data_IF_047287892802
#
_entry.id   IF_047287892802
#
_cell.length_a   1.000
_cell.length_b   1.000
_cell.length_c   1.000
_cell.angle_alpha   90.00
_cell.angle_beta   90.00
_cell.angle_gamma   90.00
#
_symmetry.space_group_name_H-M   'P 1'
#
loop_
_entity.id
_entity.type
_entity.pdbx_description
1 polymer ?
#
# COMPACT_ATOMS: atom_id res chain seq x y z
N UNK A 1 5.87 15.02 -30.01
CA UNK A 1 6.52 16.20 -28.68
C UNK A 1 6.30 15.13 -27.27
N UNK A 2 7.05 14.86 -26.88
CA UNK A 2 7.40 14.42 -25.60
C UNK A 2 7.56 15.29 -24.46
N UNK A 3 6.50 15.63 -23.59
CA UNK A 3 6.70 16.77 -22.37
C UNK A 3 7.12 15.94 -21.77
N UNK A 4 8.44 16.30 -21.81
CA UNK A 4 9.06 15.72 -20.60
C UNK A 4 8.82 16.10 -19.30
N UNK A 5 7.54 16.27 -18.46
CA UNK A 5 7.04 16.81 -17.41
C UNK A 5 8.34 16.49 -16.57
N UNK A 6 9.08 17.68 -16.37
CA UNK A 6 9.83 17.22 -14.77
C UNK A 6 9.22 17.15 -13.57
N UNK A 7 9.44 16.00 -13.13
CA UNK A 7 8.39 15.46 -11.65
C UNK A 7 9.30 15.76 -11.13
N UNK A 8 8.91 17.83 -10.03
CA UNK A 8 9.93 17.33 -8.90
C UNK A 8 8.88 17.23 -8.22
N UNK A 9 10.24 16.62 -7.07
CA UNK A 9 9.69 15.58 -5.55
C UNK A 9 8.82 16.36 -4.96
N UNK A 10 7.67 16.01 -4.34
CA UNK A 10 6.89 16.21 -3.46
C UNK A 10 6.02 15.34 -2.58
N UNK A 11 7.04 15.59 -1.69
CA UNK A 11 7.00 14.42 -0.86
C UNK A 11 6.05 14.37 -0.09
N UNK A 12 4.84 13.48 0.69
CA UNK A 12 3.58 13.27 1.24
C UNK A 12 3.43 12.29 1.90
N UNK A 13 4.63 11.16 1.68
CA UNK A 13 4.62 9.83 2.43
C UNK A 13 5.78 9.52 2.76
N UNK A 14 6.21 9.32 4.41
CA UNK A 14 8.24 9.12 4.22
C UNK A 14 7.66 7.30 5.35
N UNK A 15 8.59 6.95 5.02
CA UNK A 15 9.08 5.60 5.77
C UNK A 15 10.10 6.06 6.57
N UNK A 16 9.98 5.86 7.87
CA UNK A 16 11.12 6.21 8.77
C UNK A 16 11.43 4.80 9.71
N UNK A 17 12.69 4.66 9.20
CA UNK A 17 13.63 3.81 10.29
C UNK A 17 13.86 4.01 11.57
N UNK A 18 12.72 3.70 12.18
CA UNK A 18 13.42 4.45 13.69
C UNK A 18 13.83 3.08 14.30
N UNK A 19 14.23 2.35 13.93
CA UNK A 19 15.59 1.25 14.05
C UNK A 19 15.54 0.62 13.15
N UNK A 20 17.17 -0.04 13.23
CA UNK A 20 17.45 -0.95 12.07
C UNK A 20 17.16 -2.65 12.83
N UNK A 21 17.25 -2.68 14.22
CA UNK A 21 17.16 -4.18 15.06
C UNK A 21 15.93 -4.42 14.39
N UNK A 22 16.32 -6.14 14.43
CA UNK A 22 14.64 -6.65 14.36
C UNK A 22 14.96 -8.02 15.01
N UNK A 23 13.78 -8.34 16.08
CA UNK A 23 13.78 -9.78 16.53
C UNK A 23 13.57 -10.99 15.91
N UNK A 24 13.42 -10.54 14.10
CA UNK A 24 12.91 -12.01 13.31
C UNK A 24 14.78 -11.87 12.78
N UNK A 25 14.35 -13.09 12.07
CA UNK A 25 15.14 -13.86 10.78
C UNK A 25 14.27 -13.69 9.24
N UNK A 26 13.86 -13.15 9.07
CA UNK A 26 13.18 -13.73 8.19
C UNK A 26 13.89 -14.35 6.70
N UNK A 27 13.35 -15.39 6.10
CA UNK A 27 14.27 -16.01 5.18
C UNK A 27 14.71 -14.87 3.57
N UNK A 28 13.20 -14.18 3.47
CA UNK A 28 12.99 -13.28 2.23
C UNK A 28 13.44 -11.32 2.67
N UNK A 29 13.84 -11.49 3.95
CA UNK A 29 14.11 -10.37 4.67
C UNK A 29 15.92 -9.47 3.34
N UNK A 30 15.23 -8.32 2.91
CA UNK A 30 16.18 -7.35 1.96
C UNK A 30 16.68 -6.35 3.17
N UNK A 31 16.53 -6.57 4.39
CA UNK A 31 16.93 -5.78 5.20
C UNK A 31 18.60 -6.42 5.66
N UNK A 32 19.32 -5.61 5.23
CA UNK A 32 20.89 -6.07 5.62
C UNK A 32 21.21 -5.78 6.93
N UNK A 33 20.68 -4.02 7.01
CA UNK A 33 21.76 -3.82 8.45
C UNK A 33 20.90 -3.98 9.11
N UNK A 34 20.81 -3.69 10.65
CA UNK A 34 20.92 -4.73 11.92
C UNK A 34 21.59 -3.89 12.80
N UNK A 35 22.00 -2.77 12.82
CA UNK A 35 22.11 -2.07 14.00
C UNK A 35 21.74 -0.25 13.67
N UNK A 36 21.58 -0.08 14.54
CA UNK A 36 20.97 1.38 15.01
C UNK A 36 20.03 1.60 15.12
N UNK A 37 19.80 2.93 16.08
CA UNK A 37 18.22 3.48 16.34
C UNK A 37 18.46 4.69 15.66
N UNK A 38 17.04 5.24 15.52
CA UNK A 38 16.72 6.53 15.54
C UNK A 38 17.06 7.41 16.44
N UNK A 39 17.29 8.34 16.75
CA UNK A 39 17.70 9.41 17.99
C UNK A 39 15.93 9.84 18.01
N UNK A 40 15.60 10.51 19.35
CA UNK A 40 14.13 11.33 19.56
C UNK A 40 14.37 13.09 18.27
N UNK A 41 15.74 13.42 18.42
CA UNK A 41 15.85 14.38 17.65
C UNK A 41 15.98 14.55 16.09
N UNK A 42 16.55 13.31 15.89
CA UNK A 42 16.37 13.22 14.31
C UNK A 42 14.90 12.72 13.67
N UNK A 43 13.96 11.94 14.80
CA UNK A 43 12.28 12.16 14.28
C UNK A 43 11.41 13.29 14.48
N UNK A 44 12.05 14.34 15.20
CA UNK A 44 11.43 15.18 15.47
C UNK A 44 11.95 16.45 13.74
N UNK A 45 13.55 16.40 13.92
CA UNK A 45 14.12 16.65 12.69
C UNK A 45 12.83 16.44 10.93
N UNK A 46 12.49 15.23 10.98
CA UNK A 46 12.22 14.26 9.95
C UNK A 46 10.60 14.97 9.94
N UNK A 47 10.05 14.88 11.23
CA UNK A 47 8.66 15.43 11.41
C UNK A 47 8.39 16.88 10.38
N UNK A 48 9.75 17.79 11.21
CA UNK A 48 9.36 19.18 10.88
C UNK A 48 9.52 19.37 9.33
N UNK A 49 10.90 18.91 8.87
CA UNK A 49 11.26 18.93 7.44
C UNK A 49 9.93 18.63 6.27
N UNK A 50 9.04 17.34 6.65
CA UNK A 50 8.03 16.55 6.02
C UNK A 50 7.03 17.78 5.79
N UNK A 51 6.72 18.22 7.45
CA UNK A 51 5.45 18.88 7.31
C UNK A 51 6.42 20.65 6.83
N UNK A 52 6.82 20.84 7.04
CA UNK A 52 7.51 22.88 6.17
C UNK A 52 7.48 22.28 4.99
N UNK A 53 8.15 21.43 4.45
CA UNK A 53 7.70 21.30 2.74
C UNK A 53 6.31 21.24 2.29
N UNK A 54 5.56 20.96 2.58
CA UNK A 54 4.15 20.90 2.70
C UNK A 54 3.50 22.36 2.99
N UNK A 55 3.56 22.77 3.99
CA UNK A 55 3.25 23.90 4.28
C UNK A 55 2.84 24.67 3.33
N UNK A 56 3.86 24.85 2.30
CA UNK A 56 3.62 26.00 0.92
C UNK A 56 2.46 25.35 0.23
N UNK A 57 2.64 24.29 0.10
CA UNK A 57 1.38 24.30 -0.60
C UNK A 57 0.00 23.58 -0.01
N UNK A 58 -0.28 23.62 0.87
CA UNK A 58 -1.58 23.33 2.29
C UNK A 58 -2.18 24.59 1.40
N UNK A 59 -1.72 25.72 1.66
CA UNK A 59 -2.78 26.86 1.12
C UNK A 59 -3.12 26.51 0.19
N UNK A 60 -2.85 25.98 -0.75
CA UNK A 60 -3.60 26.00 -2.21
C UNK A 60 -4.24 24.81 -2.28
N UNK A 61 -4.49 23.66 -1.62
CA UNK A 61 -5.02 22.67 -1.76
C UNK A 61 -5.33 21.79 -0.23
N UNK A 62 -6.61 21.59 0.33
CA UNK A 62 -6.78 21.48 1.86
C UNK A 62 -7.02 20.09 2.11
N UNK A 63 -6.60 19.34 1.53
CA UNK A 63 -7.34 17.99 1.76
C UNK A 63 -6.09 16.91 1.74
N UNK A 64 -4.99 16.97 1.09
CA UNK A 64 -3.92 15.74 1.27
C UNK A 64 -3.23 15.63 2.18
N UNK A 65 -3.20 14.72 2.62
CA UNK A 65 -2.72 13.65 4.01
C UNK A 65 -1.62 13.82 3.92
N UNK A 66 -0.46 14.25 5.12
CA UNK A 66 0.65 13.23 5.00
C UNK A 66 0.85 12.81 5.93
N UNK A 67 1.72 11.65 5.32
CA UNK A 67 1.74 10.13 5.75
C UNK A 67 3.14 9.43 6.91
N UNK A 68 3.11 9.17 7.71
CA UNK A 68 4.19 8.81 8.40
C UNK A 68 4.11 7.58 8.97
N UNK A 69 5.17 6.50 8.17
CA UNK A 69 5.39 5.37 8.64
C UNK A 69 6.06 4.95 9.43
N UNK A 70 5.99 4.67 10.45
CA UNK A 70 7.58 3.52 11.30
C UNK A 70 7.30 2.59 10.90
N UNK A 71 8.87 2.18 10.59
CA UNK A 71 9.24 0.95 9.94
C UNK A 71 10.59 1.07 10.17
N UNK A 72 11.43 0.29 9.45
CA UNK A 72 12.84 -0.43 9.84
C UNK A 72 12.71 -1.81 9.98
N UNK A 73 13.43 -1.94 10.99
CA UNK A 73 13.54 -4.19 11.12
C UNK A 73 12.20 -4.49 12.09
N UNK A 74 12.17 -3.51 13.37
CA UNK A 74 11.27 -4.22 13.88
C UNK A 74 10.61 -2.69 14.82
N UNK A 75 9.85 -1.77 14.08
CA UNK A 75 9.55 -0.53 14.66
C UNK A 75 9.45 -0.68 16.41
N UNK A 76 8.13 -1.18 16.61
CA UNK A 76 8.32 -1.33 18.21
C UNK A 76 8.91 -1.91 19.14
N UNK A 77 10.94 -2.13 18.78
CA UNK A 77 11.88 -1.91 19.11
C UNK A 77 12.58 -0.73 19.89
N UNK A 78 11.84 0.22 19.21
CA UNK A 78 12.17 1.64 19.60
C UNK A 78 11.28 2.34 19.64
N UNK A 79 10.43 1.85 20.15
CA UNK A 79 9.15 2.35 20.99
C UNK A 79 8.83 3.31 21.75
N UNK A 80 10.14 3.77 22.74
CA UNK A 80 10.67 5.24 22.99
C UNK A 80 10.05 6.63 21.63
N UNK A 81 10.50 6.39 20.69
CA UNK A 81 10.97 7.28 19.71
C UNK A 81 9.98 7.53 18.64
N UNK A 82 8.87 6.15 18.84
CA UNK A 82 7.74 5.67 17.78
C UNK A 82 6.78 6.54 18.77
N UNK A 83 6.72 6.61 20.33
CA UNK A 83 6.27 7.39 21.03
C UNK A 83 6.07 8.80 20.80
N UNK A 84 7.62 9.23 21.22
CA UNK A 84 7.57 10.68 21.05
C UNK A 84 7.56 11.06 19.64
N UNK A 85 7.52 10.57 18.49
CA UNK A 85 7.13 10.94 17.37
C UNK A 85 5.62 11.22 16.98
N UNK A 86 4.69 10.50 17.65
CA UNK A 86 3.68 10.09 17.77
C UNK A 86 3.10 11.41 18.36
N UNK A 87 3.44 11.62 19.74
CA UNK A 87 3.33 12.88 20.75
C UNK A 87 3.36 14.25 19.93
N UNK A 88 4.76 14.32 19.51
CA UNK A 88 5.31 15.44 18.64
C UNK A 88 4.27 15.51 17.38
N UNK A 89 4.15 14.80 16.76
CA UNK A 89 3.24 15.11 15.76
C UNK A 89 1.28 14.95 15.67
N UNK A 90 1.38 14.99 16.99
CA UNK A 90 -0.42 15.18 17.75
C UNK A 90 -0.05 16.93 17.63
N UNK A 91 1.00 17.40 18.61
CA UNK A 91 1.18 19.00 18.90
C UNK A 91 1.17 19.61 17.61
N UNK A 92 2.16 19.38 16.29
CA UNK A 92 1.74 19.75 14.83
C UNK A 92 0.34 19.79 14.30
N UNK A 93 -0.60 18.29 14.18
CA UNK A 93 -1.54 18.66 13.82
C UNK A 93 -2.62 19.74 14.71
N UNK A 94 -2.56 19.42 15.95
CA UNK A 94 -3.05 20.55 16.60
C UNK A 94 -2.80 21.73 16.54
N UNK A 95 -1.50 22.04 16.19
CA UNK A 95 -1.11 23.39 15.87
C UNK A 95 -1.30 24.05 14.28
N UNK A 96 -1.32 23.42 13.42
CA UNK A 96 -1.65 23.77 11.83
C UNK A 96 -3.07 22.77 11.80
N UNK A 97 -4.01 22.59 12.31
CA UNK A 97 -5.29 21.97 12.34
C UNK A 97 -5.43 21.28 10.46
N UNK A 98 -4.38 19.96 10.46
CA UNK A 98 -4.19 18.71 9.76
C UNK A 98 -4.77 17.72 9.96
N UNK A 99 -4.79 16.89 9.46
CA UNK A 99 -5.02 15.85 9.34
C UNK A 99 -4.13 14.59 9.34
N UNK A 100 -3.17 13.67 9.88
CA UNK A 100 -1.84 13.16 9.48
C UNK A 100 -2.32 11.23 9.50
N UNK A 101 -1.83 10.89 8.22
CA UNK A 101 -1.31 8.86 8.85
C UNK A 101 -0.57 8.93 9.12
N UNK A 102 -1.25 7.79 10.59
CA UNK A 102 -0.21 7.59 11.29
C UNK A 102 -0.06 5.73 10.77
N UNK A 103 0.99 5.12 10.25
CA UNK A 103 0.94 4.40 9.92
C UNK A 103 2.22 3.31 10.98
N UNK A 104 2.07 1.87 11.07
CA UNK A 104 2.63 1.06 12.46
C UNK A 104 2.54 0.08 11.17
N UNK A 105 4.26 -0.63 11.07
CA UNK A 105 4.37 -2.05 10.00
C UNK A 105 5.06 -2.64 10.75
N UNK A 106 4.57 -3.90 11.39
CA UNK A 106 4.75 -4.01 12.37
C UNK A 106 5.12 -6.09 12.07
N UNK A 107 6.54 -6.72 12.91
CA UNK A 107 6.16 -8.26 12.81
C UNK A 107 4.98 -8.63 13.91
N UNK A 108 4.97 -7.72 14.86
CA UNK A 108 3.45 -8.00 15.56
C UNK A 108 3.98 -8.89 17.05
N UNK A 109 5.28 -9.10 17.19
CA UNK A 109 5.91 -10.19 18.04
C UNK A 109 6.35 -9.14 19.34
N UNK A 110 6.21 -7.57 19.00
CA UNK A 110 6.37 -6.95 20.32
C UNK A 110 5.54 -6.30 20.44
N UNK A 111 4.52 -6.18 21.71
CA UNK A 111 3.58 -5.69 22.85
C UNK A 111 3.21 -5.74 23.81
N UNK A 112 3.85 -5.32 24.59
CA UNK A 112 3.85 -4.68 26.19
C UNK A 112 3.06 -4.17 26.56
N UNK A 113 2.27 -4.25 27.76
CA UNK A 113 1.51 -3.32 28.39
C UNK A 113 1.54 -1.86 28.77
N UNK A 114 2.44 -1.15 28.73
CA UNK A 114 2.67 0.00 28.53
C UNK A 114 2.49 0.24 27.31
N UNK A 115 2.69 -0.37 25.46
CA UNK A 115 2.10 0.39 24.61
C UNK A 115 0.86 -0.16 24.16
N UNK A 116 0.06 -0.97 25.07
CA UNK A 116 -1.37 -1.26 24.99
C UNK A 116 -1.56 -0.16 25.17
N UNK A 117 -1.49 -0.26 26.70
CA UNK A 117 -2.09 1.54 27.37
C UNK A 117 -1.93 2.74 26.81
N UNK A 118 -0.90 3.07 26.02
CA UNK A 118 -0.71 4.60 25.21
C UNK A 118 -1.37 4.26 24.01
N UNK A 119 -1.36 3.11 23.16
CA UNK A 119 -2.15 3.17 21.86
C UNK A 119 -3.53 3.45 22.54
N UNK A 120 -4.19 2.54 23.27
CA UNK A 120 -5.61 3.02 23.96
C UNK A 120 -6.01 4.51 24.42
N UNK A 121 -4.80 4.84 24.76
CA UNK A 121 -4.61 6.63 25.11
C UNK A 121 -4.89 7.26 23.65
N UNK A 122 -3.92 7.41 22.95
CA UNK A 122 -3.77 8.33 21.88
C UNK A 122 -4.89 7.66 20.62
N UNK A 123 -5.38 6.73 20.48
CA UNK A 123 -6.34 6.09 19.36
C UNK A 123 -7.48 7.39 19.20
N UNK A 124 -7.80 7.28 19.92
CA UNK A 124 -9.21 8.63 19.92
C UNK A 124 -8.56 10.30 19.73
N UNK A 125 -7.72 10.25 18.80
CA UNK A 125 -7.25 11.42 18.58
C UNK A 125 -7.94 12.00 17.04
N UNK A 126 -8.57 12.45 17.03
CA UNK A 126 -9.48 12.64 15.83
C UNK A 126 -8.51 12.84 14.27
N UNK A 127 -7.41 13.68 14.79
CA UNK A 127 -6.77 14.00 13.60
C UNK A 127 -5.55 13.14 13.09
N UNK A 128 -5.91 12.07 13.65
CA UNK A 128 -5.03 10.62 13.11
C UNK A 128 -5.95 9.91 12.33
N UNK A 129 -5.20 9.71 11.00
CA UNK A 129 -5.76 8.62 9.96
C UNK A 129 -4.67 7.40 10.29
N UNK A 130 -5.26 6.02 11.34
CA UNK A 130 -4.69 5.14 11.81
C UNK A 130 -4.49 3.34 10.70
N UNK A 131 -3.02 3.41 10.63
CA UNK A 131 -3.30 2.42 10.04
C UNK A 131 -2.36 1.17 10.53
N UNK A 132 -2.46 0.05 11.38
CA UNK A 132 -1.86 -0.83 11.97
C UNK A 132 -1.83 -1.69 10.86
N UNK A 133 -0.43 -2.25 10.60
CA UNK A 133 -0.33 -3.73 9.72
C UNK A 133 0.43 -4.82 10.76
N UNK A 134 0.39 -5.64 10.44
CA UNK A 134 0.81 -6.72 11.14
C UNK A 134 1.59 -7.83 9.83
N UNK A 135 2.28 -8.35 9.85
CA UNK A 135 3.31 -9.29 9.25
C UNK A 135 2.67 -10.38 9.57
N UNK A 136 1.96 -11.62 8.80
CA UNK A 136 1.49 -12.75 9.26
C UNK A 136 1.82 -13.58 7.58
N UNK A 137 1.96 -14.49 7.88
CA UNK A 137 2.45 -15.48 6.31
C UNK A 137 1.88 -16.67 6.62
N UNK A 138 0.09 -16.50 6.83
CA UNK A 138 -0.62 -17.83 6.36
C UNK A 138 -0.86 -18.44 7.63
N UNK A 139 -0.87 -19.34 7.93
CA UNK A 139 -1.13 -20.58 8.64
C UNK A 139 0.53 -20.87 9.44
N UNK A 140 0.47 -21.05 10.30
CA UNK A 140 1.53 -21.82 11.41
C UNK A 140 2.70 -22.51 11.13
N UNK A 141 2.61 -23.48 9.90
CA UNK A 141 3.28 -24.11 9.56
C UNK A 141 4.40 -23.24 8.23
N UNK A 142 3.79 -22.67 7.81
CA UNK A 142 4.19 -21.48 6.36
C UNK A 142 4.75 -20.26 7.36
N UNK A 143 4.11 -19.37 8.46
CA UNK A 143 4.63 -18.46 8.83
C UNK A 143 6.00 -18.84 9.53
N UNK A 144 5.89 -20.16 10.18
CA UNK A 144 7.17 -20.16 10.82
C UNK A 144 8.53 -21.14 9.88
N UNK A 145 8.14 -21.67 8.84
CA UNK A 145 8.97 -21.32 7.69
C UNK A 145 9.98 -20.47 7.22
N UNK A 146 9.29 -19.62 7.22
CA UNK A 146 9.23 -18.19 6.85
C UNK A 146 9.98 -16.71 8.29
N UNK A 147 9.23 -16.74 9.05
CA UNK A 147 9.93 -15.98 10.11
C UNK A 147 9.92 -16.59 11.46
N UNK A 148 10.88 -16.43 11.80
CA UNK A 148 11.40 -17.15 13.45
C UNK A 148 12.53 -16.02 13.83
N UNK A 149 12.24 -16.40 14.88
CA UNK A 149 12.73 -15.14 15.90
C UNK A 149 14.71 -15.75 15.69
N UNK A 150 15.49 -14.77 16.28
CA UNK A 150 16.76 -15.03 16.23
C UNK A 150 17.18 -16.29 16.55
N UNK A 151 16.65 -17.39 17.67
CA UNK A 151 17.14 -18.12 18.18
C UNK A 151 16.42 -19.45 17.32
N UNK A 152 15.80 -19.12 15.94
CA UNK A 152 15.38 -20.15 15.24
C UNK A 152 13.80 -20.49 16.02
N UNK A 153 13.24 -20.12 16.84
CA UNK A 153 11.77 -20.37 17.35
C UNK A 153 10.64 -19.55 16.70
N UNK A 154 9.41 -20.33 15.98
CA UNK A 154 8.33 -19.67 15.62
C UNK A 154 7.72 -18.82 16.10
N UNK A 155 7.37 -17.62 15.40
CA UNK A 155 7.07 -16.47 15.84
C UNK A 155 5.63 -16.38 15.74
N UNK A 156 4.64 -17.24 15.08
CA UNK A 156 3.42 -17.34 14.69
C UNK A 156 2.93 -17.26 16.52
N UNK A 157 3.05 -18.15 17.11
CA UNK A 157 1.99 -18.31 18.15
C UNK A 157 1.70 -17.12 19.23
N UNK A 158 3.00 -16.64 18.78
CA UNK A 158 3.09 -14.98 19.80
C UNK A 158 2.64 -13.85 18.98
N UNK A 159 2.67 -13.78 17.65
CA UNK A 159 1.93 -12.80 16.59
C UNK A 159 0.59 -13.29 16.83
N UNK A 160 -0.12 -14.18 16.22
CA UNK A 160 -1.62 -14.77 16.85
C UNK A 160 -2.85 -14.32 17.84
N UNK A 161 -1.43 -14.33 18.80
CA UNK A 161 -1.71 -13.55 20.31
C UNK A 161 -2.22 -11.92 20.57
N UNK A 162 -1.14 -11.65 19.60
CA UNK A 162 -1.32 -10.00 19.53
C UNK A 162 -2.11 -9.66 18.93
N UNK A 163 -2.25 -10.24 17.64
CA UNK A 163 -3.16 -9.44 16.78
C UNK A 163 -4.43 -9.35 17.21
N UNK A 164 -5.16 -10.36 18.09
CA UNK A 164 -6.26 -10.11 19.19
C UNK A 164 -6.18 -8.65 19.73
N UNK A 165 -5.03 -8.45 20.63
CA UNK A 165 -5.33 -7.33 21.11
C UNK A 165 -5.04 -6.17 20.85
N UNK A 166 -4.10 -5.93 19.16
CA UNK A 166 -4.02 -5.40 18.40
C UNK A 166 -5.64 -4.76 17.95
N UNK A 167 -6.09 -5.64 17.31
CA UNK A 167 -7.93 -5.61 16.82
C UNK A 167 -8.41 -4.37 17.43
N UNK A 168 -8.43 -5.04 19.01
CA UNK A 168 -9.35 -4.72 20.10
C UNK A 168 -8.78 -2.43 20.44
N UNK A 169 -7.48 -2.30 19.75
CA UNK A 169 -7.23 -1.14 19.98
C UNK A 169 -7.34 -0.39 18.45
N UNK A 170 -6.75 -1.05 17.67
CA UNK A 170 -7.17 -0.96 16.16
C UNK A 170 -8.13 -1.77 15.46
N UNK A 171 -9.41 -1.49 15.59
CA UNK A 171 -9.98 -2.70 14.55
C UNK A 171 -10.13 -2.25 12.99
N UNK A 172 -9.20 -1.38 12.61
CA UNK A 172 -8.53 -1.05 11.48
C UNK A 172 -7.45 -2.19 10.79
N UNK A 173 -7.05 -3.10 11.76
CA UNK A 173 -5.85 -3.18 11.92
C UNK A 173 -5.63 -4.31 10.75
N UNK A 174 -5.08 -4.57 9.59
CA UNK A 174 -4.03 -5.01 8.62
C UNK A 174 -3.45 -6.40 8.87
N UNK A 175 -3.70 -7.50 7.97
CA UNK A 175 -2.67 -8.47 8.31
C UNK A 175 -2.15 -8.28 6.43
N UNK A 176 -0.42 -8.16 6.37
CA UNK A 176 -0.11 -8.91 5.37
C UNK A 176 0.73 -10.24 4.97
N UNK A 177 0.93 -10.93 4.27
CA UNK A 177 1.53 -12.24 4.05
C UNK A 177 2.40 -11.97 2.89
N UNK A 178 3.73 -12.21 2.94
CA UNK A 178 4.64 -12.12 1.58
C UNK A 178 4.66 -13.43 0.99
N UNK A 179 4.46 -12.94 0.09
CA UNK A 179 3.84 -14.61 -1.07
C UNK A 179 5.38 -14.87 -1.37
N UNK A 180 5.81 -16.00 -1.66
CA UNK A 180 7.46 -16.45 -2.10
C UNK A 180 7.12 -17.48 -3.42
N UNK A 181 7.85 -17.78 -4.27
CA UNK A 181 7.84 -19.14 -5.09
C UNK A 181 7.20 -20.38 -4.35
N UNK A 182 8.49 -20.67 -2.69
CA UNK A 182 8.21 -21.67 -2.01
C UNK A 182 6.96 -21.82 -1.44
N UNK A 183 6.22 -20.34 -0.86
CA UNK A 183 4.85 -21.02 -0.08
C UNK A 183 3.43 -20.72 -0.99
N UNK A 184 3.81 -20.52 -2.21
CA UNK A 184 2.50 -20.46 -2.94
C UNK A 184 1.04 -21.74 -3.21
N UNK A 185 2.09 -23.20 -2.77
CA UNK A 185 0.94 -24.22 -3.14
C UNK A 185 0.18 -24.15 -2.09
N UNK A 186 0.52 -23.40 -0.95
CA UNK A 186 -0.31 -23.39 0.31
C UNK A 186 -1.15 -22.18 0.06
N UNK A 187 -0.85 -21.29 -0.78
CA UNK A 187 -1.48 -20.25 -0.67
C UNK A 187 -2.86 -19.48 -0.02
N UNK A 188 -3.94 -20.93 -0.54
CA UNK A 188 -5.36 -20.70 -0.21
C UNK A 188 -5.53 -21.46 1.47
N UNK A 189 -4.96 -22.22 1.73
CA UNK A 189 -4.99 -22.33 3.08
C UNK A 189 -4.33 -21.69 3.96
N UNK A 190 -3.26 -20.77 3.47
CA UNK A 190 -2.72 -19.54 4.30
C UNK A 190 -3.74 -18.84 3.97
N UNK A 191 -4.31 -18.18 3.38
CA UNK A 191 -5.21 -17.02 3.03
C UNK A 191 -6.41 -17.35 3.82
N UNK A 192 -7.10 -18.55 4.28
CA UNK A 192 -8.24 -18.92 5.20
C UNK A 192 -8.01 -18.85 6.36
N UNK A 193 -6.46 -19.52 6.84
CA UNK A 193 -5.91 -18.69 7.94
C UNK A 193 -5.54 -17.59 8.36
N UNK A 194 -5.47 -16.71 7.46
CA UNK A 194 -5.47 -15.28 7.86
C UNK A 194 -6.97 -14.36 7.89
N UNK A 195 -7.93 -15.34 7.05
CA UNK A 195 -9.07 -14.91 7.48
C UNK A 195 -9.70 -15.02 8.58
N UNK A 196 -9.80 -16.12 9.11
CA UNK A 196 -9.69 -16.69 10.79
C UNK A 196 -9.28 -15.33 11.44
N UNK A 197 -8.46 -14.29 11.54
CA UNK A 197 -8.51 -13.60 12.43
C UNK A 197 -9.20 -12.35 12.28
N UNK A 198 -10.07 -12.23 11.17
CA UNK A 198 -11.53 -10.86 11.25
C UNK A 198 -10.69 -10.19 11.10
N UNK A 199 -9.36 -9.72 10.36
CA UNK A 199 -9.15 -8.48 10.23
C UNK A 199 -9.75 -7.58 8.97
N UNK A 200 -9.89 -6.51 9.57
CA UNK A 200 -10.40 -5.96 7.67
C UNK A 200 -9.67 -6.07 6.77
N UNK A 201 -8.81 -6.09 6.67
CA UNK A 201 -7.75 -5.58 5.62
C UNK A 201 -7.00 -6.93 5.71
N UNK A 202 -6.96 -7.58 4.14
CA UNK A 202 -5.56 -8.87 3.75
C UNK A 202 -5.08 -8.70 2.91
N UNK A 203 -4.20 -8.31 2.86
CA UNK A 203 -2.63 -8.47 1.53
C UNK A 203 -1.72 -9.32 1.48
N UNK A 204 -1.95 -9.38 0.30
CA UNK A 204 -1.03 -10.59 -0.14
C UNK A 204 0.13 -10.06 -1.06
N UNK A 205 1.21 -10.13 -0.92
CA UNK A 205 2.56 -9.51 -1.60
C UNK A 205 3.30 -10.35 -1.90
N UNK A 206 4.05 -10.57 -3.40
CA UNK A 206 4.43 -11.14 -3.92
C UNK A 206 6.32 -10.16 -3.61
N UNK A 207 7.08 -11.31 -3.58
CA UNK A 207 8.63 -10.62 -3.96
C UNK A 207 8.47 -10.60 -5.08
N UNK A 208 9.27 -9.37 -5.42
CA UNK A 208 9.55 -9.07 -6.72
C UNK A 208 10.96 -10.25 -7.20
N UNK A 209 12.31 -10.28 -6.06
CA UNK A 209 13.43 -11.32 -6.06
C UNK A 209 13.12 -12.75 -6.19
N UNK A 210 11.86 -13.38 -6.69
CA UNK A 210 11.77 -14.77 -6.24
C UNK A 210 12.10 -15.04 -7.79
N UNK A 211 12.47 -16.34 -8.23
CA UNK A 211 12.23 -17.34 -9.05
C UNK A 211 10.74 -17.76 -9.97
N UNK A 212 9.87 -16.71 -10.93
CA UNK A 212 9.16 -17.13 -11.15
C UNK A 212 8.60 -17.59 -11.99
N UNK A 213 9.31 -18.79 -12.87
CA UNK A 213 9.21 -19.41 -13.61
C UNK A 213 7.78 -20.01 -13.76
N UNK A 214 7.42 -20.48 -15.23
CA UNK A 214 5.76 -20.81 -15.78
C UNK A 214 5.26 -21.94 -14.60
N UNK A 215 5.71 -22.68 -14.26
CA UNK A 215 4.75 -23.77 -13.46
C UNK A 215 4.67 -23.04 -11.80
N UNK A 216 5.57 -22.31 -11.24
CA UNK A 216 5.54 -21.59 -9.77
C UNK A 216 4.23 -20.15 -10.42
N UNK A 217 4.04 -19.43 -11.76
CA UNK A 217 3.11 -18.69 -11.72
C UNK A 217 1.69 -19.15 -12.41
N UNK A 218 1.68 -20.53 -12.64
CA UNK A 218 0.72 -21.12 -13.00
C UNK A 218 -0.05 -21.35 -11.39
N UNK A 219 0.48 -22.14 -10.74
CA UNK A 219 0.33 -22.64 -9.43
C UNK A 219 -0.34 -21.23 -8.89
N UNK A 220 0.29 -20.29 -8.70
CA UNK A 220 0.03 -19.30 -7.89
C UNK A 220 -1.14 -18.60 -8.41
N UNK A 221 -1.73 -18.37 -9.91
CA UNK A 221 -2.89 -18.10 -10.71
C UNK A 221 -3.47 -19.08 -10.02
N UNK A 222 -3.78 -20.10 -10.09
CA UNK A 222 -4.85 -21.22 -9.35
C UNK A 222 -5.11 -21.33 -8.28
N UNK A 223 -3.71 -20.94 -7.39
CA UNK A 223 -3.83 -20.64 -6.02
C UNK A 223 -5.00 -19.53 -5.44
N UNK A 224 -4.54 -18.60 -6.30
CA UNK A 224 -5.13 -16.82 -5.76
C UNK A 224 -6.67 -16.78 -6.57
N UNK A 225 -6.88 -17.53 -7.74
CA UNK A 225 -8.82 -17.82 -7.65
C UNK A 225 -9.20 -18.55 -6.40
N UNK A 226 -8.54 -19.91 -5.96
CA UNK A 226 -9.30 -20.44 -4.79
C UNK A 226 -9.28 -19.21 -3.41
N UNK A 227 -8.60 -18.66 -3.24
CA UNK A 227 -8.08 -17.34 -2.34
C UNK A 227 -9.86 -16.68 -2.21
N UNK A 228 -10.41 -16.46 -3.83
CA UNK A 228 -11.05 -15.29 -4.37
C UNK A 228 -12.06 -16.15 -3.76
N UNK A 229 -12.42 -17.44 -4.11
CA UNK A 229 -13.82 -18.44 -4.31
C UNK A 229 -13.58 -18.29 -2.38
N UNK A 230 -12.92 -18.77 -1.74
CA UNK A 230 -13.03 -18.30 -0.36
C UNK A 230 -13.08 -17.42 0.37
N UNK A 231 -12.67 -16.22 -0.59
CA UNK A 231 -13.34 -14.95 0.28
C UNK A 231 -14.57 -14.35 0.01
N UNK A 232 -15.33 -15.09 -1.35
CA UNK A 232 -16.80 -15.02 -1.84
C UNK A 232 -17.76 -16.04 -1.00
N UNK A 233 -16.90 -17.33 -1.03
CA UNK A 233 -18.37 -18.42 -0.14
C UNK A 233 -18.29 -18.38 1.33
N UNK A 234 -17.69 -17.29 1.92
CA UNK A 234 -17.51 -17.10 3.22
C UNK A 234 -18.02 -15.76 3.74
N UNK A 235 -19.19 -14.81 2.35
CA UNK A 235 -19.62 -13.77 2.69
C UNK A 235 -18.96 -12.37 3.27
N UNK A 236 -17.83 -12.54 2.93
CA UNK A 236 -16.96 -11.87 3.79
C UNK A 236 -16.49 -10.20 2.97
N UNK A 237 -16.41 -8.71 4.24
CA UNK A 237 -16.39 -7.63 3.65
C UNK A 237 -15.04 -6.65 3.75
N UNK A 238 -14.20 -7.77 3.91
CA UNK A 238 -13.27 -7.56 4.22
C UNK A 238 -11.98 -6.82 2.93
N UNK A 239 -11.45 -5.88 3.30
CA UNK A 239 -10.28 -5.68 1.73
C UNK A 239 -9.34 -6.53 1.95
N UNK A 240 -9.40 -6.81 0.65
CA UNK A 240 -8.66 -7.73 0.13
C UNK A 240 -7.81 -7.15 -1.27
N UNK A 241 -6.38 -7.24 -1.77
CA UNK A 241 -5.85 -5.92 -2.07
C UNK A 241 -5.81 -6.74 -3.37
N UNK A 242 -5.70 -8.08 -4.11
CA UNK A 242 -5.80 -8.40 -5.77
C UNK A 242 -7.74 -8.35 -5.97
N UNK A 243 -8.52 -8.02 -5.32
CA UNK A 243 -9.84 -7.15 -6.12
C UNK A 243 -9.80 -6.07 -5.91
N UNK A 244 -9.72 -5.41 -5.15
CA UNK A 244 -9.66 -4.30 -4.85
C UNK A 244 -9.08 -3.33 -4.78
N UNK A 245 -7.58 -3.24 -5.52
CA UNK A 245 -6.77 -2.67 -5.63
C UNK A 245 -6.71 -2.58 -7.84
N UNK A 246 -6.95 -3.95 -7.72
CA UNK A 246 -7.62 -4.43 -9.10
C UNK A 246 -8.83 -3.79 -10.08
N UNK A 247 -9.83 -3.54 -8.90
CA UNK A 247 -10.96 -3.14 -9.53
C UNK A 247 -10.65 -1.35 -9.77
N UNK A 248 -10.26 -1.29 -8.61
CA UNK A 248 -9.65 0.54 -8.56
C UNK A 248 -8.94 1.26 -10.16
N UNK A 249 -7.66 0.72 -9.90
CA UNK A 249 -6.90 0.61 -11.51
C UNK A 249 -7.48 0.52 -12.25
N UNK A 250 -8.72 -0.39 -12.83
CA UNK A 250 -9.50 -0.81 -13.73
C UNK A 250 -10.56 0.66 -13.82
N UNK A 251 -11.46 1.02 -13.16
CA UNK A 251 -12.58 1.76 -12.90
C UNK A 251 -11.59 3.09 -13.36
N UNK A 252 -10.54 3.28 -12.76
CA UNK A 252 -10.06 4.80 -12.81
C UNK A 252 -9.40 5.01 -13.83
N UNK A 253 -8.72 3.84 -14.34
CA UNK A 253 -7.83 3.61 -15.86
C UNK A 253 -6.53 4.31 -14.78
N UNK A 254 -5.93 3.86 -13.62
CA UNK A 254 -5.11 4.47 -13.10
C UNK A 254 -3.64 3.17 -13.40
N UNK A 255 -3.77 2.55 -14.74
CA UNK A 255 -2.73 1.97 -14.95
C UNK A 255 -1.35 2.67 -14.99
N UNK A 256 -0.37 2.04 -14.07
CA UNK A 256 1.16 3.00 -14.11
C UNK A 256 1.60 2.96 -15.03
N UNK A 257 1.29 3.32 -16.03
CA UNK A 257 1.69 3.97 -17.38
C UNK A 257 2.91 4.74 -17.27
N UNK A 258 2.40 5.97 -16.16
CA UNK A 258 3.89 7.01 -16.33
C UNK A 258 4.42 6.72 -15.12
N UNK A 259 4.17 6.64 -14.25
CA UNK A 259 4.85 7.05 -12.74
C UNK A 259 5.68 5.36 -11.91
N UNK A 260 5.12 4.29 -12.37
CA UNK A 260 5.14 3.30 -11.64
C UNK A 260 5.08 3.53 -9.86
N UNK A 261 5.73 2.76 -9.02
CA UNK A 261 5.61 3.28 -7.72
C UNK A 261 6.10 5.08 -7.60
N UNK A 262 6.29 5.22 -6.79
CA UNK A 262 5.84 7.02 -5.98
C UNK A 262 7.06 7.17 -5.43
N UNK A 263 7.96 5.82 -5.16
CA UNK A 263 9.67 6.13 -5.12
C UNK A 263 10.48 7.10 -5.41
N UNK A 264 10.59 8.11 -4.71
CA UNK A 264 11.15 9.80 -4.71
C UNK A 264 10.39 10.83 -5.53
N UNK A 265 9.07 10.73 -5.56
CA UNK A 265 7.78 11.61 -5.78
C UNK A 265 7.12 12.09 -4.75
N UNK A 266 6.26 11.06 -4.21
CA UNK A 266 5.34 11.06 -3.13
C UNK A 266 5.94 10.25 -2.29
N UNK A 267 6.58 9.40 -2.18
CA UNK A 267 7.40 8.56 -1.17
C UNK A 267 8.30 8.63 -1.00
N UNK A 268 9.10 8.65 -0.12
CA UNK A 268 9.95 8.61 0.75
C UNK A 268 10.59 7.83 1.52
N UNK A 269 12.45 7.65 1.74
CA UNK A 269 12.50 6.61 2.99
C UNK A 269 13.14 7.84 3.66
N UNK A 270 13.24 7.12 5.41
CA UNK A 270 14.27 8.00 5.95
C UNK A 270 14.61 7.13 6.88
N UNK A 271 16.37 7.29 6.65
CA UNK A 271 17.23 6.39 7.85
C UNK A 271 17.40 6.73 8.85
N UNK A 272 17.43 5.91 9.93
CA UNK A 272 17.92 5.89 11.73
C UNK A 272 19.05 7.16 11.49
N UNK A 273 19.90 7.54 10.85
CA UNK A 273 20.59 8.95 10.59
C UNK A 273 19.92 10.05 10.32
N UNK A 274 18.65 10.00 9.71
CA UNK A 274 18.18 10.95 8.82
C UNK A 274 18.61 11.42 7.76
N UNK A 275 19.52 10.30 7.04
CA UNK A 275 19.35 10.71 5.57
C UNK A 275 18.11 10.27 4.48
N UNK A 276 17.65 11.10 3.92
CA UNK A 276 16.48 10.93 2.61
C UNK A 276 17.28 9.87 1.57
N UNK A 277 15.93 8.53 0.76
CA UNK A 277 16.08 7.98 0.30
C UNK A 277 14.71 7.94 -0.71
N UNK A 278 14.78 7.64 -1.92
CA UNK A 278 13.77 7.50 -2.81
C UNK A 278 12.31 6.34 -2.45
N UNK A 279 12.53 5.66 -1.31
CA UNK A 279 11.72 4.74 -0.66
C UNK A 279 12.74 3.93 0.07
N UNK A 280 11.46 3.19 1.39
CA UNK A 280 11.88 2.52 2.26
C UNK A 280 13.65 0.96 1.73
N UNK A 281 12.82 0.47 0.39
CA UNK A 281 14.19 -0.32 -0.16
C UNK A 281 15.11 -0.06 -0.48
N UNK A 282 15.50 1.79 -1.17
CA UNK A 282 16.41 2.03 -1.07
C UNK A 282 17.60 2.47 0.06
N UNK A 283 16.83 2.77 1.11
CA UNK A 283 17.52 2.72 2.77
C UNK A 283 18.11 1.35 3.07
N UNK A 284 17.43 0.28 2.76
CA UNK A 284 18.11 -0.87 3.19
C UNK A 284 18.83 -1.07 2.23
N UNK A 285 18.87 -0.56 0.78
CA UNK A 285 20.30 -0.82 0.09
C UNK A 285 21.33 0.02 -0.41
N UNK A 286 21.27 1.33 1.16
CA UNK A 286 21.90 2.03 0.96
C UNK A 286 23.57 2.02 1.39
N UNK A 287 23.76 0.91 1.94
CA UNK A 287 25.83 0.35 1.52
C UNK A 287 25.90 0.05 0.31
N UNK A 288 25.00 -0.38 -0.44
CA UNK A 288 25.04 -0.97 -2.26
C UNK A 288 25.30 -0.14 -2.97
N UNK A 289 24.23 0.71 -2.81
CA UNK A 289 24.04 1.83 -3.67
C UNK A 289 23.81 3.29 -3.08
N UNK A 290 24.31 3.80 -4.15
CA UNK A 290 24.03 5.58 -3.41
C UNK A 290 22.95 6.25 -4.35
N UNK A 291 21.96 6.52 -3.31
CA UNK A 291 20.42 7.31 -3.63
C UNK A 291 20.23 8.04 -2.58
N UNK A 292 21.09 8.26 -2.08
CA UNK A 292 20.90 9.46 -0.72
C UNK A 292 20.59 10.73 -1.56
N UNK A 293 19.55 11.24 -1.50
CA UNK A 293 18.68 12.33 -1.57
C UNK A 293 19.32 13.40 -0.79
N UNK A 294 19.73 13.52 0.24
CA UNK A 294 20.13 14.80 1.44
C UNK A 294 19.56 14.30 2.26
N UNK A 295 19.53 14.81 3.22
CA UNK A 295 19.21 14.54 4.86
C UNK A 295 17.90 15.65 5.57
N UNK A 296 17.47 14.88 6.80
CA UNK A 296 16.23 15.99 7.27
C UNK A 296 16.56 17.38 7.66
N UNK A 297 17.66 17.76 7.82
CA UNK A 297 18.34 19.07 8.26
C UNK A 297 18.57 20.08 7.13
N UNK A 298 19.01 19.73 6.30
CA UNK A 298 19.19 20.83 5.06
C UNK A 298 18.66 20.72 3.44
N UNK A 299 17.62 19.24 3.73
CA UNK A 299 16.81 19.00 2.70
C UNK A 299 17.32 18.21 1.52
N UNK A 300 16.54 17.91 0.37
CA UNK A 300 16.80 16.99 -1.09
C UNK A 300 17.95 17.98 -1.24
N UNK A 301 19.01 17.66 -2.06
CA UNK A 301 19.83 18.29 -2.69
C UNK A 301 19.35 18.16 -4.41
N UNK A 302 18.91 18.97 -5.12
CA UNK A 302 17.61 18.90 -6.32
C UNK A 302 18.75 18.83 -7.70
N UNK A 303 20.76 19.08 -7.33
CA UNK A 303 21.71 18.89 -7.98
C UNK A 303 22.51 17.62 -8.23
N UNK A 304 21.82 16.64 -6.91
CA UNK A 304 22.53 15.49 -6.95
C UNK A 304 22.38 14.40 -7.49
N UNK A 305 23.51 13.47 -8.43
CA UNK A 305 23.38 12.75 -9.29
C UNK A 305 22.03 11.57 -9.04
N UNK A 306 21.95 11.37 -7.47
CA UNK A 306 21.17 10.73 -7.39
C UNK A 306 19.71 11.06 -7.70
N UNK A 307 19.26 12.00 -7.22
CA UNK A 307 18.25 12.61 -7.81
C UNK A 307 17.99 12.96 -9.03
N UNK A 308 18.79 13.26 -10.02
CA UNK A 308 18.73 13.09 -11.53
C UNK A 308 18.55 11.71 -11.64
N UNK A 309 19.11 10.58 -11.60
CA UNK A 309 18.90 9.51 -11.79
C UNK A 309 17.22 8.53 -11.11
N UNK A 310 17.34 9.40 -10.19
CA UNK A 310 15.71 8.90 -9.95
C UNK A 310 14.58 9.39 -10.82
N UNK A 311 14.64 10.54 -10.92
CA UNK A 311 13.59 11.50 -12.07
C UNK A 311 13.82 10.92 -13.35
N UNK A 312 15.34 10.72 -13.98
CA UNK A 312 14.95 10.15 -15.53
C UNK A 312 14.07 8.44 -15.25
N UNK A 313 14.73 7.63 -14.68
CA UNK A 313 14.40 6.26 -14.65
C UNK A 313 12.86 6.28 -14.65
N UNK A 314 12.23 7.18 -14.58
CA UNK A 314 10.78 6.90 -14.65
C UNK A 314 10.22 7.02 -16.32
N UNK A 315 11.28 8.05 -16.86
CA UNK A 315 10.43 7.95 -18.22
C UNK A 315 11.85 7.02 -19.35
N UNK A 316 12.79 6.59 -18.81
CA UNK A 316 13.93 5.70 -19.40
C UNK A 316 12.82 3.91 -19.45
N UNK A 317 12.08 3.61 -19.04
CA UNK A 317 11.31 2.17 -18.90
C UNK A 317 10.38 2.26 -20.15
N UNK A 318 10.28 2.11 -21.41
CA UNK A 318 9.79 2.39 -22.25
C UNK A 318 8.86 1.08 -22.20
N UNK A 319 9.20 -0.04 -21.76
CA UNK A 319 8.48 -1.59 -21.87
C UNK A 319 7.45 -0.62 -20.79
N UNK A 320 7.64 -0.52 -19.72
CA UNK A 320 6.72 -0.30 -18.72
C UNK A 320 5.65 0.96 -18.80
N UNK A 321 6.29 1.90 -19.69
CA UNK A 321 5.30 2.92 -20.04
C UNK A 321 4.08 2.72 -20.66
N UNK A 322 4.02 1.40 -21.51
CA UNK A 322 2.97 0.96 -22.42
C UNK A 322 2.56 -0.26 -21.52
N UNK A 323 3.23 -0.82 -20.71
CA UNK A 323 2.49 -1.51 -19.32
C UNK A 323 0.84 -1.86 -19.36
N UNK A 324 -0.09 -2.50 -19.74
CA UNK A 324 -1.60 -2.41 -18.74
C UNK A 324 -1.80 -3.92 -17.88
N UNK A 325 -0.68 -4.02 -17.25
CA UNK A 325 -0.77 -4.96 -16.16
C UNK A 325 -1.23 -3.84 -14.61
N UNK A 326 -2.23 -4.52 -14.56
CA UNK A 326 -2.72 -3.62 -13.39
C UNK A 326 -2.92 -4.59 -12.09
N UNK A 327 -2.07 -5.85 -11.35
CA UNK A 327 -1.44 -6.07 -10.20
C UNK A 327 -0.06 -5.26 -10.41
N UNK A 328 1.01 -4.88 -11.38
CA UNK A 328 2.07 -4.82 -11.53
C UNK A 328 2.32 -3.24 -10.70
N UNK A 329 2.87 -3.16 -9.48
CA UNK A 329 4.08 -1.83 -9.08
C UNK A 329 4.95 -1.33 -9.53
N UNK A 330 5.81 -2.02 -10.68
CA UNK A 330 7.01 -1.71 -10.32
C UNK A 330 8.00 -1.09 -9.92
N UNK A 331 8.68 -2.25 -9.20
CA UNK A 331 9.74 -1.40 -8.08
C UNK A 331 11.12 -1.32 -8.36
N UNK A 332 11.47 -0.22 -8.40
CA UNK A 332 12.61 0.68 -8.81
C UNK A 332 14.13 -0.08 -8.36
N UNK A 333 13.02 -0.09 -6.98
CA UNK A 333 14.77 -0.62 -6.13
C UNK A 333 14.86 -2.37 -6.39
N UNK A 334 14.05 -2.65 -6.49
CA UNK A 334 13.95 -4.21 -6.88
C UNK A 334 14.96 -4.34 -8.38
N UNK A 335 14.53 -3.38 -9.16
CA UNK A 335 15.33 -3.40 -10.35
C UNK A 335 16.53 -3.32 -10.23
N UNK A 336 16.55 -2.32 -9.65
CA UNK A 336 18.20 -1.69 -9.01
C UNK A 336 19.33 -2.85 -8.42
N UNK A 337 18.63 -3.45 -8.05
CA UNK A 337 19.11 -5.03 -6.91
C UNK A 337 19.67 -6.14 -7.77
N UNK A 338 18.52 -6.42 -9.01
CA UNK A 338 18.03 -7.33 -9.71
C UNK A 338 19.56 -7.11 -10.95
N UNK A 339 19.16 -6.08 -11.54
CA UNK A 339 19.78 -5.94 -13.21
C UNK A 339 20.82 -4.15 -12.79
N UNK A 340 21.19 -3.90 -12.10
CA UNK A 340 21.73 -2.63 -11.39
C UNK A 340 21.12 -1.45 -12.49
N UNK A 341 19.83 -1.45 -12.77
CA UNK A 341 19.44 -0.41 -13.50
C UNK A 341 18.16 -0.20 -12.61
N UNK A 342 17.39 0.88 -12.25
CA UNK A 342 16.70 1.02 -11.18
C UNK A 342 15.13 1.26 -12.62
N UNK A 343 15.64 1.47 -13.86
CA UNK A 343 14.52 1.48 -15.20
C UNK A 343 15.07 -0.10 -16.11
N UNK A 344 15.03 -1.02 -15.66
CA UNK A 344 15.30 -1.71 -16.33
C UNK A 344 13.87 -2.86 -16.18
N UNK A 345 13.69 -3.93 -16.59
CA UNK A 345 12.46 -4.35 -16.57
C UNK A 345 13.19 -6.37 -15.71
N UNK A 346 12.60 -6.85 -14.42
CA UNK A 346 12.48 -7.66 -14.50
C UNK A 346 12.81 -8.83 -15.32
N UNK A 347 13.88 -9.43 -15.55
CA UNK A 347 13.93 -10.96 -15.68
C UNK A 347 13.83 -12.09 -15.77
N UNK A 348 13.49 -12.47 -14.33
CA UNK A 348 13.01 -13.74 -13.30
C UNK A 348 11.44 -14.13 -13.79
N UNK A 349 11.25 -13.98 -14.21
CA UNK A 349 9.30 -13.98 -14.49
C UNK A 349 8.31 -13.04 -13.93
N UNK A 350 8.88 -12.31 -13.41
CA UNK A 350 8.14 -11.34 -12.14
C UNK A 350 7.22 -10.50 -12.72
N UNK A 351 7.52 -10.07 -14.22
CA UNK A 351 6.72 -9.23 -15.51
C UNK A 351 5.61 -10.06 -15.72
N UNK A 352 5.71 -11.23 -16.28
CA UNK A 352 4.71 -12.60 -16.81
C UNK A 352 3.96 -12.81 -15.64
N UNK A 353 4.56 -13.35 -14.66
CA UNK A 353 3.34 -13.51 -13.50
C UNK A 353 2.25 -12.60 -13.33
N UNK A 354 2.92 -11.53 -13.29
CA UNK A 354 1.95 -10.10 -13.33
C UNK A 354 0.59 -9.77 -14.27
N UNK A 355 1.44 -10.18 -15.28
CA UNK A 355 0.72 -10.25 -16.76
C UNK A 355 -0.45 -11.48 -16.50
N UNK A 356 0.23 -12.85 -16.57
CA UNK A 356 -0.95 -14.01 -16.20
C UNK A 356 -2.33 -13.38 -15.29
N UNK A 357 -1.60 -13.00 -14.16
CA UNK A 357 -2.52 -12.49 -13.28
C UNK A 357 -3.59 -11.56 -13.34
N UNK A 358 -3.24 -10.65 -13.92
CA UNK A 358 -3.97 -9.41 -14.35
C UNK A 358 -4.87 -10.40 -16.08
N UNK A 359 -4.63 -10.97 -16.69
CA UNK A 359 -5.33 -11.91 -17.51
C UNK A 359 -6.22 -12.78 -16.83
N UNK A 360 -6.24 -13.30 -16.20
CA UNK A 360 -6.62 -14.60 -15.18
C UNK A 360 -7.60 -13.61 -14.11
N UNK A 361 -7.46 -12.62 -13.59
CA UNK A 361 -8.45 -12.03 -12.48
C UNK A 361 -9.40 -11.06 -13.54
N UNK A 362 -8.99 -10.64 -14.79
CA UNK A 362 -9.91 -9.30 -15.36
C UNK A 362 -11.82 -10.11 -15.22
N UNK A 363 -11.57 -11.28 -16.04
CA UNK A 363 -13.12 -11.80 -16.28
C UNK A 363 -13.68 -11.91 -14.82
N UNK A 364 -12.67 -12.40 -13.75
CA UNK A 364 -13.72 -13.00 -12.35
C UNK A 364 -13.92 -11.32 -11.80
N UNK A 365 -13.23 -10.50 -11.79
CA UNK A 365 -13.26 -8.63 -11.26
C UNK A 365 -14.61 -8.65 -11.76
N UNK A 366 -15.24 -8.72 -13.17
CA UNK A 366 -16.07 -8.92 -14.22
C UNK A 366 -17.31 -9.39 -13.86
N UNK A 367 -17.42 -10.78 -13.95
CA UNK A 367 -18.25 -11.48 -13.37
C UNK A 367 -18.97 -11.10 -11.42
N UNK A 368 -17.66 -10.51 -11.10
CA UNK A 368 -18.20 -9.96 -9.39
C UNK A 368 -18.84 -8.85 -9.56
N UNK A 369 -18.39 -8.04 -10.50
CA UNK A 369 -19.16 -6.60 -10.77
C UNK A 369 -20.84 -6.46 -10.99
N UNK A 370 -20.73 -7.56 -12.38
CA UNK A 370 -22.11 -7.90 -12.98
C UNK A 370 -23.07 -8.55 -11.97
N UNK A 371 -22.74 -8.93 -10.87
CA UNK A 371 -23.12 -10.15 -9.83
C UNK A 371 -23.66 -9.07 -7.95
N UNK A 372 -22.85 -7.76 -8.51
CA UNK A 372 -23.17 -6.87 -7.74
C UNK A 372 -22.29 -7.28 -6.08
N UNK A 373 -21.37 -8.46 -6.16
CA UNK A 373 -20.63 -9.00 -5.18
C UNK A 373 -19.26 -7.98 -5.16
N UNK A 374 -19.05 -7.36 -5.95
CA UNK A 374 -18.02 -6.16 -5.59
C UNK A 374 -18.54 -5.29 -6.08
N UNK A 375 -18.50 -4.31 -5.28
CA UNK A 375 -19.14 -2.64 -5.21
C UNK A 375 -17.78 -1.62 -5.31
N UNK A 376 -17.95 -0.61 -5.82
CA UNK A 376 -17.18 0.58 -6.07
C UNK A 376 -17.51 1.08 -4.69
N UNK A 377 -16.47 1.93 -3.92
CA UNK A 377 -16.89 3.37 -3.11
C UNK A 377 -17.58 4.40 -3.58
N UNK A 378 -18.59 4.46 -2.94
CA UNK A 378 -19.78 5.38 -3.33
C UNK A 378 -19.23 7.07 -3.80
N UNK A 379 -17.99 7.19 -2.73
CA UNK A 379 -17.33 8.45 -2.69
C UNK A 379 -16.47 8.58 -3.88
N UNK A 380 -15.76 7.41 -4.42
CA UNK A 380 -15.42 7.01 -6.02
C UNK A 380 -16.07 7.91 -7.06
N UNK A 381 -17.56 7.16 -7.38
CA UNK A 381 -18.57 7.40 -8.41
C UNK A 381 -18.66 9.07 -8.13
N UNK A 382 -18.74 9.89 -7.26
CA UNK A 382 -18.92 11.32 -7.12
C UNK A 382 -18.03 12.07 -7.88
N UNK A 383 -16.21 11.59 -7.48
CA UNK A 383 -15.15 11.55 -8.19
C UNK A 383 -15.23 11.73 -9.01
N UNK A 384 -15.81 11.17 -9.88
CA UNK A 384 -15.56 10.51 -11.43
C UNK A 384 -16.14 11.44 -12.12
N UNK A 385 -17.45 11.73 -11.32
CA UNK A 385 -18.44 13.26 -12.10
C UNK A 385 -18.05 14.43 -12.13
N UNK A 386 -17.35 14.68 -11.19
CA UNK A 386 -16.42 16.09 -10.41
C UNK A 386 -15.37 16.67 -11.03
N UNK A 387 -15.02 15.38 -11.47
CA UNK A 387 -13.67 15.50 -12.11
C UNK A 387 -13.36 15.91 -13.92
N UNK A 388 -14.63 15.86 -14.59
CA UNK A 388 -15.10 16.18 -15.73
C UNK A 388 -14.62 14.86 -16.78
N UNK A 389 -13.65 13.97 -15.99
CA UNK A 389 -13.51 12.63 -16.70
C UNK A 389 -14.50 12.17 -17.82
N UNK A 390 -14.89 12.96 -18.63
CA UNK A 390 -15.00 12.16 -19.79
C UNK A 390 -13.91 12.15 -20.39
N UNK A 391 -13.49 10.40 -20.94
CA UNK A 391 -12.33 10.55 -21.60
C UNK A 391 -11.98 10.61 -23.25
N UNK A 392 -10.88 11.74 -23.33
CA UNK A 392 -10.92 11.77 -24.42
C UNK A 392 -10.11 10.17 -24.94
N UNK A 393 -11.04 8.98 -25.46
CA UNK A 393 -10.88 7.58 -25.55
C UNK A 393 -9.66 8.18 -27.06
N UNK A 394 -8.16 7.89 -26.54
CA UNK A 394 -7.11 8.11 -27.42
C UNK A 394 -7.18 6.52 -28.61
N UNK A 395 -7.34 7.45 -29.72
CA UNK A 395 -7.48 6.02 -30.98
C UNK A 395 -6.56 4.34 -30.97
N UNK A 396 -5.60 4.64 -29.47
CA UNK A 396 -4.60 3.73 -29.72
C UNK A 396 -4.89 2.37 -28.80
N UNK A 397 -6.57 2.62 -28.61
CA UNK A 397 -6.73 1.51 -27.42
C UNK A 397 -7.26 -0.10 -27.95
N UNK A 398 -6.63 -0.86 -27.95
CA UNK A 398 -7.62 -2.16 -28.77
C UNK A 398 -8.74 -2.13 -27.87
N UNK A 399 -9.73 -2.49 -29.49
CA UNK A 399 -11.10 -2.31 -29.07
C UNK A 399 -11.39 -3.19 -27.65
N UNK A 400 -11.22 -4.66 -27.42
CA UNK A 400 -11.59 -5.24 -26.49
C UNK A 400 -11.28 -4.45 -24.82
N UNK A 401 -10.76 -3.69 -25.23
CA UNK A 401 -10.48 -2.63 -23.77
C UNK A 401 -11.07 -1.66 -23.91
N UNK A 402 -11.66 -1.00 -24.55
CA UNK A 402 -12.61 0.07 -25.08
C UNK A 402 -13.87 -0.87 -24.41
N UNK A 403 -14.02 -1.51 -25.28
CA UNK A 403 -15.46 -2.86 -25.06
C UNK A 403 -15.59 -3.03 -23.57
N UNK A 404 -14.40 -3.69 -22.52
CA UNK A 404 -14.46 -3.91 -21.04
C UNK A 404 -14.85 -2.38 -20.71
N UNK A 405 -14.14 -1.44 -20.60
CA UNK A 405 -14.37 -0.29 -19.82
C UNK A 405 -15.86 0.42 -20.49
N UNK A 406 -16.27 0.57 -21.08
CA UNK A 406 -18.15 1.18 -21.50
C UNK A 406 -18.86 0.02 -21.18
N UNK A 407 -18.65 -1.57 -20.61
CA UNK A 407 -19.37 -1.79 -20.71
C UNK A 407 -19.17 -1.94 -18.94
N UNK A 408 -18.72 -1.53 -17.99
CA UNK A 408 -18.47 -1.60 -16.91
C UNK A 408 -18.79 -0.39 -16.43
N UNK A 409 -18.94 0.94 -17.32
CA UNK A 409 -19.47 2.16 -16.73
C UNK A 409 -21.17 1.68 -17.43
N UNK A 410 -21.35 1.40 -18.47
CA UNK A 410 -22.80 1.35 -18.92
C UNK A 410 -23.61 0.87 -17.86
N UNK A 411 -22.71 -0.63 -17.12
CA UNK A 411 -23.69 -1.53 -15.94
C UNK A 411 -23.53 -0.48 -14.88
N UNK A 412 -22.56 0.20 -14.51
CA UNK A 412 -22.43 1.39 -12.87
C UNK A 412 -23.70 2.04 -13.37
N UNK A 413 -23.72 2.85 -14.42
CA UNK A 413 -24.64 3.56 -14.51
C UNK A 413 -26.29 3.29 -14.78
N UNK A 414 -26.45 1.95 -15.37
CA UNK A 414 -28.03 1.37 -15.16
C UNK A 414 -28.33 1.53 -14.06
N UNK A 415 -27.26 0.38 -13.00
CA UNK A 415 -27.52 0.57 -11.60
C UNK A 415 -27.60 1.87 -10.66
N UNK A 416 -26.57 3.06 -11.01
CA UNK A 416 -27.42 4.53 -10.42
C UNK A 416 -28.88 4.52 -11.42
N UNK A 417 -29.21 4.72 -11.68
CA UNK A 417 -30.34 5.06 -12.57
C UNK A 417 -31.40 3.90 -11.70
N UNK A 418 -31.26 2.91 -11.24
CA UNK A 418 -32.18 2.04 -10.54
C UNK A 418 -32.03 2.53 -9.20
N UNK A 419 -30.95 3.01 -8.79
CA UNK A 419 -31.18 3.25 -7.27
C UNK A 419 -32.02 4.96 -7.03
N UNK A 420 -31.46 5.52 -8.32
CA UNK A 420 -32.10 6.83 -8.22
C UNK A 420 -33.59 6.98 -8.26
N UNK A 421 -34.52 5.69 -9.00
CA UNK A 421 -35.92 5.78 -9.39
C UNK A 421 -35.99 5.38 -7.82
N UNK A 422 -35.31 4.17 -7.25
CA UNK A 422 -35.59 3.93 -6.02
C UNK A 422 -35.82 5.35 -5.24
N UNK A 423 -34.85 6.37 -4.70
CA UNK A 423 -34.73 7.08 -4.10
C UNK A 423 -35.91 8.04 -4.24
N UNK A 424 -36.21 8.25 -5.57
CA UNK A 424 -37.03 9.20 -6.06
C UNK A 424 -38.72 8.64 -5.88
N UNK A 425 -38.69 7.48 -5.61
CA UNK A 425 -39.86 6.91 -5.52
C UNK A 425 -40.38 7.03 -3.69
N UNK A 426 -39.29 6.41 -3.13
CA UNK A 426 -39.22 7.23 -1.23
C UNK A 426 -39.51 8.24 -0.78
N UNK A 427 -38.88 9.60 -2.22
CA UNK A 427 -39.00 10.58 -1.03
C UNK A 427 -40.50 11.35 -1.89
N UNK A 428 -41.05 10.76 -2.90
CA UNK A 428 -42.73 10.94 -3.84
C UNK A 428 -43.69 10.20 -2.06
N UNK A 429 -43.31 8.72 -1.95
CA UNK A 429 -43.95 8.85 -0.42
C UNK A 429 -43.79 9.11 0.77
N UNK A 430 -42.63 9.77 1.05
CA UNK A 430 -42.18 10.64 2.19
C UNK A 430 -43.68 11.69 2.12
N UNK A 431 -43.40 12.57 0.40
CA UNK A 431 -43.85 13.79 0.25
C UNK A 431 -45.71 13.51 0.09
N UNK A 432 -45.81 12.40 -0.16
CA UNK A 432 -47.75 11.98 0.21
C UNK A 432 -47.94 12.27 1.57
N UNK A 433 -47.09 11.69 2.35
CA UNK A 433 -47.27 11.32 3.84
C UNK A 433 -46.93 12.60 5.05
N UNK A 434 -46.34 13.74 4.01
CA UNK A 434 -46.50 14.93 4.75
C UNK A 434 -47.87 15.78 4.21
N UNK A 435 -48.12 15.82 3.05
CA UNK A 435 -49.49 16.08 2.62
C UNK A 435 -50.42 15.41 3.64
N UNK A 436 -50.53 14.55 4.02
CA UNK A 436 -51.73 13.72 4.78
C UNK A 436 -52.09 14.44 6.10
N UNK A 437 -50.67 15.01 6.57
CA UNK A 437 -50.43 15.59 8.17
C UNK A 437 -50.56 17.26 7.84
N UNK A 438 -51.25 17.41 6.95
CA UNK A 438 -50.71 19.46 6.87
C UNK A 438 -52.73 19.39 6.32
#
# INVERSE_FOLDING_TARGET
MNVIVETKMKPKSAYIFVTNKCNLKCNYCYEENRTGDMPPETMRATIDWLVSHYEKEMYTRPFENLTFTFFGGEPLLNFPVVKAGIDYLRTICDRLKFKAGVHILSNGTVLTDEMIDYFKSIRPYNNFNWHFQVSLDGCEETHNANRVFANDEGSYKVIAGNIKKIREIFPSVGVRMTVTPDNIKSLSKDFEAMLSFGTPVTNLTPIVEGDWNDEVISTFVAELKKCIELYYSEGRNQYFNYLHNSLERIVNNSFNRQRGCRAGEYLIGVSTEGKIYPCHRFVAYSKKYDFCLGDVWKGIDETSEAYRKITEMRTKAVKCLNCRVFSCNRCFATNMALNQDPAAVPENGYCEMNEKISSALRPIIRSLLMEGKLKLKSCEMADLKDKGVMYKIGNDEPAELVEDKLDVIARCMIRLVKEMKEVKSALAILASKVKDKA
#
